data_IF_219307478862
#
_entry.id   IF_219307478862
#
_cell.length_a   1.000
_cell.length_b   1.000
_cell.length_c   1.000
_cell.angle_alpha   90.00
_cell.angle_beta   90.00
_cell.angle_gamma   90.00
#
_symmetry.space_group_name_H-M   'P 1'
#
loop_
_entity.id
_entity.type
_entity.pdbx_description
1 polymer ?
#
# COMPACT_ATOMS: atom_id res chain seq x y z
N UNK A 1 12.82 -3.17 -18.65
CA UNK A 1 11.39 -3.78 -18.07
C UNK A 1 11.23 -1.83 -17.74
N UNK A 2 10.06 -1.72 -18.25
CA UNK A 2 9.19 -0.37 -18.21
C UNK A 2 8.07 -0.58 -16.78
N UNK A 3 8.71 0.23 -15.57
CA UNK A 3 7.46 0.31 -14.24
C UNK A 3 6.06 1.77 -14.84
N UNK A 4 5.09 1.38 -14.52
CA UNK A 4 3.86 1.82 -14.14
C UNK A 4 3.50 2.13 -12.85
N UNK A 5 3.95 3.68 -12.51
CA UNK A 5 3.07 4.33 -11.15
C UNK A 5 1.77 4.44 -11.28
N UNK A 6 1.42 4.35 -10.35
CA UNK A 6 0.01 5.02 -9.42
C UNK A 6 0.11 5.19 -8.13
N UNK A 7 -0.62 5.97 -7.74
CA UNK A 7 -0.86 6.33 -6.16
C UNK A 7 -2.45 7.27 -6.54
N UNK A 8 -3.11 7.26 -4.93
CA UNK A 8 -4.36 7.75 -4.61
C UNK A 8 -5.50 8.03 -5.12
N UNK A 9 -5.83 6.50 -5.77
CA UNK A 9 -6.76 6.39 -6.64
C UNK A 9 -8.30 6.22 -5.63
N UNK A 10 -8.04 6.29 -4.08
CA UNK A 10 -9.44 6.61 -3.47
C UNK A 10 -10.36 6.24 -4.40
N UNK A 11 -10.81 4.91 -4.00
CA UNK A 11 -11.53 4.19 -4.82
C UNK A 11 -12.32 4.83 -6.24
N UNK A 12 -11.31 5.38 -7.64
CA UNK A 12 -11.79 5.69 -8.57
C UNK A 12 -11.02 5.02 -9.68
N UNK A 13 -9.82 4.14 -9.17
CA UNK A 13 -8.72 3.02 -10.07
C UNK A 13 -9.84 2.81 -11.50
N UNK A 14 -11.34 2.84 -11.09
CA UNK A 14 -12.18 1.86 -13.09
C UNK A 14 -11.67 3.11 -13.80
N UNK A 15 -11.58 4.93 -13.21
CA UNK A 15 -11.54 5.89 -14.20
C UNK A 15 -9.93 6.30 -14.90
N UNK A 16 -9.19 5.32 -14.59
CA UNK A 16 -8.16 5.50 -14.81
C UNK A 16 -7.37 4.74 -16.52
N UNK A 17 -6.75 5.55 -17.30
CA UNK A 17 -6.37 4.55 -18.13
C UNK A 17 -5.24 4.57 -18.08
N UNK A 18 -4.83 3.18 -17.79
CA UNK A 18 -3.94 2.45 -17.58
C UNK A 18 -2.97 2.25 -18.49
N UNK A 19 -1.79 2.92 -19.00
CA UNK A 19 -1.06 2.75 -20.22
C UNK A 19 0.34 1.18 -20.15
N UNK A 20 0.30 0.73 -21.01
CA UNK A 20 0.90 -0.45 -20.87
C UNK A 20 2.50 -0.71 -20.27
N UNK A 21 2.73 -1.71 -19.84
CA UNK A 21 4.06 -1.81 -18.97
C UNK A 21 4.56 -3.26 -18.75
N UNK A 22 5.57 -3.47 -18.07
CA UNK A 22 6.11 -4.35 -17.73
C UNK A 22 5.22 -4.89 -15.76
N UNK A 23 5.24 -3.77 -14.99
CA UNK A 23 5.30 -3.63 -13.88
C UNK A 23 4.42 -2.58 -13.34
N UNK A 24 3.13 -2.81 -13.12
CA UNK A 24 2.50 -2.19 -12.55
C UNK A 24 2.72 -1.99 -10.93
N UNK A 25 2.91 -0.68 -10.84
CA UNK A 25 2.98 0.28 -9.07
C UNK A 25 2.14 0.63 -8.99
N UNK A 26 1.16 0.06 -7.32
CA UNK A 26 0.41 1.28 -6.51
C UNK A 26 1.32 1.42 -5.17
N UNK A 27 1.21 3.05 -5.36
CA UNK A 27 2.00 3.44 -3.79
C UNK A 27 0.80 3.88 -2.77
N UNK A 28 -0.07 3.33 -2.43
CA UNK A 28 -1.34 3.54 -1.61
C UNK A 28 -2.15 4.35 -1.82
N UNK A 29 -2.74 4.31 -1.10
CA UNK A 29 -3.93 5.32 -1.28
C UNK A 29 -5.22 4.63 -1.96
N UNK A 30 -5.07 3.37 -2.07
CA UNK A 30 -6.46 2.58 -3.55
C UNK A 30 -7.76 2.85 -2.80
N UNK A 31 -7.87 2.81 -1.20
CA UNK A 31 -9.68 2.85 -0.82
C UNK A 31 -9.88 4.17 -0.01
N UNK A 32 -10.41 4.46 0.58
CA UNK A 32 -11.05 5.78 1.18
C UNK A 32 -10.54 5.21 2.77
N UNK A 33 -11.42 4.14 3.53
CA UNK A 33 -11.07 3.99 4.53
C UNK A 33 -10.78 1.98 4.97
N UNK A 34 -10.25 1.28 3.53
CA UNK A 34 -9.91 0.23 4.05
C UNK A 34 -11.24 -1.01 3.84
N UNK A 35 -12.54 -0.46 3.88
CA UNK A 35 -13.37 -1.53 3.64
C UNK A 35 -13.39 -2.80 3.21
N UNK A 36 -14.01 -3.62 3.29
CA UNK A 36 -13.88 -5.05 2.84
C UNK A 36 -14.19 -4.65 1.04
N UNK A 37 -15.29 -3.48 1.11
CA UNK A 37 -16.12 -3.89 -0.30
C UNK A 37 -14.57 -2.88 -1.07
N UNK A 38 -14.37 -1.86 -0.65
CA UNK A 38 -13.07 -0.69 -1.15
C UNK A 38 -12.13 -1.41 -1.51
N UNK A 39 -11.75 -2.47 -0.91
CA UNK A 39 -10.43 -3.76 -0.83
C UNK A 39 -10.54 -4.75 -1.77
N UNK A 40 -11.69 -5.23 -2.27
CA UNK A 40 -12.40 -6.47 -2.96
C UNK A 40 -12.09 -5.74 -4.19
N UNK A 41 -13.53 -4.34 -4.25
CA UNK A 41 -13.40 -3.50 -5.35
C UNK A 41 -12.10 -3.62 -6.40
N UNK A 42 -11.03 -2.99 -5.64
CA UNK A 42 -9.83 -2.59 -6.08
C UNK A 42 -9.05 -3.36 -6.65
N UNK A 43 -8.78 -4.60 -5.79
CA UNK A 43 -8.09 -5.63 -5.44
C UNK A 43 -8.13 -6.46 -7.20
N UNK A 44 -10.07 -6.76 -7.50
CA UNK A 44 -10.13 -7.30 -8.54
C UNK A 44 -9.95 -6.92 -9.66
N UNK A 45 -10.32 -4.95 -9.87
CA UNK A 45 -9.63 -4.13 -10.86
C UNK A 45 -8.01 -4.14 -11.34
N UNK A 46 -7.25 -4.22 -10.01
CA UNK A 46 -6.01 -4.20 -10.00
C UNK A 46 -5.09 -5.75 -10.55
N UNK A 47 -6.19 -6.68 -10.00
CA UNK A 47 -5.66 -8.23 -10.74
C UNK A 47 -5.97 -7.85 -12.05
N UNK A 48 -7.26 -7.65 -12.49
CA UNK A 48 -7.30 -7.48 -14.30
C UNK A 48 -6.59 -7.22 -14.75
N UNK A 49 -5.56 -6.15 -14.79
CA UNK A 49 -4.48 -5.33 -15.35
C UNK A 49 -3.22 -5.62 -16.29
N UNK A 50 -3.16 -5.82 -17.27
CA UNK A 50 -2.62 -6.48 -18.47
C UNK A 50 -1.07 -6.66 -17.79
N UNK A 51 -0.57 -6.11 -17.16
CA UNK A 51 0.53 -5.99 -16.62
C UNK A 51 1.16 -7.19 -16.15
N UNK A 52 2.69 -7.92 -16.35
CA UNK A 52 3.03 -9.03 -15.93
C UNK A 52 3.01 -9.22 -14.99
N UNK A 53 3.63 -7.87 -14.08
CA UNK A 53 3.88 -7.98 -12.15
C UNK A 53 3.07 -6.53 -11.98
N UNK A 54 2.56 -6.84 -10.07
CA UNK A 54 1.58 -5.84 -10.11
C UNK A 54 1.69 -5.84 -8.39
N UNK A 55 2.23 -4.78 -8.23
CA UNK A 55 3.18 -4.47 -6.64
C UNK A 55 2.37 -3.51 -5.87
N UNK A 56 1.67 -3.68 -5.01
CA UNK A 56 0.78 -3.10 -4.06
C UNK A 56 1.41 -2.74 -3.02
N UNK A 57 1.36 -1.54 -2.57
CA UNK A 57 1.58 -0.69 -1.16
C UNK A 57 0.46 0.14 -1.08
N UNK A 58 0.62 -0.22 0.76
CA UNK A 58 -0.36 0.48 1.32
C UNK A 58 -0.53 2.06 1.29
N UNK A 59 -1.47 2.80 1.86
CA UNK A 59 -1.62 4.19 2.02
C UNK A 59 -1.92 4.21 3.30
N UNK A 60 -1.68 5.76 4.11
CA UNK A 60 -2.44 5.75 5.08
C UNK A 60 -4.26 5.67 5.20
N UNK A 61 -4.74 5.61 3.70
CA UNK A 61 -6.03 5.45 4.09
C UNK A 61 -6.61 3.84 4.21
N UNK A 62 -5.69 2.75 3.67
CA UNK A 62 -6.02 1.95 4.26
C UNK A 62 -5.65 1.23 5.61
N UNK A 63 -6.72 1.96 6.53
CA UNK A 63 -6.59 1.93 8.21
C UNK A 63 -7.05 0.44 8.40
N UNK A 64 -7.55 -0.42 7.68
CA UNK A 64 -7.92 -1.84 8.14
C UNK A 64 -6.35 -2.66 7.86
N UNK A 65 -5.70 -1.94 7.06
CA UNK A 65 -4.68 -3.23 7.00
C UNK A 65 -3.21 -2.81 7.85
N UNK A 66 -3.21 -1.37 8.71
CA UNK A 66 -2.69 -1.13 9.96
C UNK A 66 -3.38 -1.76 11.14
N UNK A 67 -3.13 -3.02 11.70
CA UNK A 67 -3.85 -3.24 12.72
C UNK A 67 -3.43 -3.00 14.02
N UNK A 68 -2.69 -2.24 14.11
CA UNK A 68 -2.37 -1.82 15.73
C UNK A 68 -2.90 -0.27 15.36
N UNK A 69 -3.10 0.62 14.66
CA UNK A 69 -3.54 1.81 14.41
C UNK A 69 -5.06 1.63 14.39
N UNK A 70 -5.49 0.52 14.16
CA UNK A 70 -7.07 0.24 13.99
C UNK A 70 -7.71 -0.16 14.42
N UNK A 71 -7.15 -0.72 15.52
CA UNK A 71 -8.17 -1.28 17.12
C UNK A 71 -8.12 -0.56 17.67
N UNK A 72 -7.14 0.89 17.84
CA UNK A 72 -7.55 2.07 18.51
C UNK A 72 -8.25 2.87 17.99
N UNK A 73 -8.33 3.09 16.97
CA UNK A 73 -9.20 4.13 15.72
C UNK A 73 -10.08 3.61 15.37
N UNK A 74 -10.51 2.46 15.14
CA UNK A 74 -11.48 2.18 14.47
C UNK A 74 -12.78 3.07 14.30
N UNK A 75 -13.56 2.97 15.64
CA UNK A 75 -14.66 3.94 16.02
C UNK A 75 -14.48 5.17 15.08
N UNK A 76 -13.28 5.86 14.51
CA UNK A 76 -13.44 7.53 13.34
C UNK A 76 -13.72 6.91 12.29
N UNK A 77 -13.31 5.90 11.91
CA UNK A 77 -13.77 5.52 10.30
C UNK A 77 -15.25 4.78 10.00
N UNK A 78 -14.97 3.74 11.13
CA UNK A 78 -16.58 2.68 10.72
C UNK A 78 -17.32 2.77 12.17
N UNK A 79 -18.86 3.09 11.98
CA UNK A 79 -19.74 3.67 13.02
C UNK A 79 -20.78 2.66 14.13
N UNK A 80 -20.30 1.40 12.97
CA UNK A 80 -21.33 0.50 13.73
C UNK A 80 -20.53 -0.69 14.52
N UNK A 81 -19.62 -1.67 13.99
CA UNK A 81 -18.40 -2.19 14.24
C UNK A 81 -16.88 -2.52 13.88
N UNK A 82 -15.91 -2.75 14.20
CA UNK A 82 -14.41 -2.98 14.21
C UNK A 82 -14.71 -3.94 12.69
N UNK A 83 -14.27 -3.82 11.37
CA UNK A 83 -13.86 -4.79 10.63
C UNK A 83 -12.93 -5.89 10.91
N UNK A 84 -13.06 -6.65 10.26
CA UNK A 84 -12.35 -8.35 10.76
C UNK A 84 -10.75 -7.66 9.70
N UNK A 85 -9.92 -7.33 10.31
CA UNK A 85 -8.75 -6.79 9.33
C UNK A 85 -7.83 -7.87 8.78
N UNK A 86 -8.05 -8.77 9.68
CA UNK A 86 -7.12 -10.56 9.54
C UNK A 86 -8.10 -10.67 8.24
N UNK A 87 -9.20 -10.68 7.79
CA UNK A 87 -9.55 -11.37 6.45
C UNK A 87 -9.26 -10.29 5.06
N UNK A 88 -9.15 -8.88 5.47
CA UNK A 88 -9.28 -8.03 4.46
C UNK A 88 -7.70 -8.53 4.13
N UNK A 89 -6.64 -8.27 4.75
CA UNK A 89 -5.42 -8.45 4.64
C UNK A 89 -4.99 -9.80 3.84
N UNK A 90 -5.88 -11.15 4.69
CA UNK A 90 -5.78 -12.36 3.89
C UNK A 90 -6.08 -12.06 2.18
N UNK A 91 -7.11 -11.50 2.10
CA UNK A 91 -8.05 -11.59 1.03
C UNK A 91 -6.61 -11.01 0.36
N UNK A 92 -5.92 -9.80 0.10
CA UNK A 92 -4.89 -9.14 -0.85
C UNK A 92 -3.86 -9.94 -0.87
N UNK A 93 -3.43 -11.27 0.17
CA UNK A 93 -2.28 -12.12 0.18
C UNK A 93 -2.58 -13.41 -0.40
N UNK A 94 -4.22 -13.58 -0.62
CA UNK A 94 -4.25 -14.71 -1.76
C UNK A 94 -4.70 -14.78 -3.41
N UNK A 95 -5.00 -13.40 -3.59
CA UNK A 95 -4.53 -12.90 -4.73
C UNK A 95 -3.55 -13.40 -5.95
N UNK A 96 -3.61 -14.00 -6.58
CA UNK A 96 -2.56 -14.24 -7.21
C UNK A 96 -2.48 -13.19 -8.36
N UNK A 97 -0.64 -12.97 -8.36
CA UNK A 97 -0.50 -11.57 -9.60
C UNK A 97 -0.19 -10.51 -8.90
N UNK A 98 -0.74 -10.40 -7.78
CA UNK A 98 -0.42 -9.00 -6.88
C UNK A 98 0.20 -9.73 -5.71
N UNK A 99 1.55 -8.32 -5.57
CA UNK A 99 2.36 -8.68 -5.01
C UNK A 99 2.36 -6.76 -3.93
N UNK A 100 1.85 -7.87 -2.88
CA UNK A 100 1.67 -6.85 -1.70
C UNK A 100 3.19 -6.96 -0.77
N UNK A 101 3.53 -5.42 -0.24
CA UNK A 101 5.22 -5.23 -0.11
C UNK A 101 4.60 -4.15 1.42
N UNK A 102 4.53 -5.16 2.22
CA UNK A 102 4.39 -4.09 3.71
C UNK A 102 5.99 -3.75 4.70
N UNK A 103 7.09 -3.65 4.59
CA UNK A 103 8.44 -3.42 4.89
C UNK A 103 8.91 -4.87 4.50
N UNK A 104 8.93 -4.98 3.55
CA UNK A 104 9.45 -6.18 2.63
C UNK A 104 9.84 -6.13 1.21
N UNK A 105 10.73 -6.80 1.00
CA UNK A 105 11.37 -7.02 -0.51
C UNK A 105 10.67 -7.93 -1.66
N UNK A 106 10.90 -8.13 -2.82
CA UNK A 106 10.30 -8.77 -3.92
C UNK A 106 11.50 -8.35 -5.54
N UNK A 107 11.84 -9.41 -5.65
CA UNK A 107 12.91 -9.13 -6.86
C UNK A 107 12.23 -10.05 -8.07
N UNK A 108 12.38 -8.95 -9.11
CA UNK A 108 11.50 -9.07 -10.70
C UNK A 108 12.53 -9.04 -11.53
N UNK A 109 12.98 -10.45 -11.91
CA UNK A 109 14.33 -10.10 -13.37
C UNK A 109 15.61 -9.72 -12.86
N UNK A 110 15.80 -9.63 -11.10
CA UNK A 110 17.05 -9.20 -11.25
C UNK A 110 16.95 -7.79 -10.49
N UNK A 111 15.76 -7.09 -10.52
CA UNK A 111 15.51 -5.89 -9.83
C UNK A 111 14.98 -5.79 -8.45
N UNK A 112 15.89 -5.42 -7.38
CA UNK A 112 14.74 -6.00 -5.95
C UNK A 112 13.83 -4.57 -6.09
N UNK A 113 12.75 -4.63 -5.54
CA UNK A 113 11.79 -4.00 -5.36
C UNK A 113 11.83 -4.06 -3.62
N UNK A 114 11.74 -2.67 -2.71
CA UNK A 114 10.94 -2.27 -1.66
C UNK A 114 10.28 -1.89 -1.24
N UNK A 115 9.06 -2.55 -0.17
CA UNK A 115 7.97 -1.69 -0.62
C UNK A 115 7.63 -1.19 1.27
N UNK A 116 6.97 0.21 1.53
CA UNK A 116 7.07 0.77 3.15
C UNK A 116 5.54 1.53 3.10
N UNK A 117 4.79 1.10 3.54
CA UNK A 117 2.99 2.12 3.54
C UNK A 117 3.62 3.21 4.94
N UNK A 118 4.97 3.10 5.43
CA UNK A 118 5.35 3.70 6.76
C UNK A 118 5.82 5.14 6.50
N UNK A 119 5.26 6.15 6.86
CA UNK A 119 5.56 7.52 6.97
C UNK A 119 5.47 8.33 8.31
N UNK A 120 6.21 9.40 7.85
CA UNK A 120 6.00 10.63 9.04
C UNK A 120 4.24 10.92 9.44
N UNK A 121 3.92 11.13 10.33
CA UNK A 121 2.59 11.20 11.35
C UNK A 121 1.91 11.95 10.80
N UNK A 122 1.08 12.26 9.77
CA UNK A 122 0.01 13.61 9.42
C UNK A 122 -1.53 12.77 10.06
N UNK A 123 -2.27 13.86 10.14
CA UNK A 123 -3.48 13.64 10.87
C UNK A 123 -4.08 13.39 11.44
N UNK A 124 -3.46 12.32 12.07
CA UNK A 124 -3.40 10.66 12.65
C UNK A 124 -4.56 9.61 12.11
N UNK A 125 -3.96 9.65 11.13
CA UNK A 125 -4.08 8.30 9.92
C UNK A 125 -3.34 7.26 10.05
N UNK A 126 -3.20 6.21 9.50
CA UNK A 126 -2.77 4.91 9.39
C UNK A 126 -1.29 5.08 8.76
N UNK A 127 -0.77 3.87 9.60
CA UNK A 127 1.27 3.85 8.96
C UNK A 127 1.78 5.01 9.43
N UNK A 128 1.35 5.79 10.20
CA UNK A 128 2.36 7.06 10.55
C UNK A 128 3.00 6.80 11.92
N UNK A 129 4.19 7.42 12.16
CA UNK A 129 5.04 7.32 12.54
C UNK A 129 5.80 8.65 13.06
N UNK A 130 5.97 9.15 14.49
CA UNK A 130 6.77 10.18 14.98
C UNK A 130 7.65 10.49 13.97
N UNK A 131 7.94 11.88 13.73
CA UNK A 131 9.37 12.36 13.15
C UNK A 131 10.62 12.30 14.17
N UNK A 132 11.87 11.82 13.22
CA UNK A 132 12.47 11.96 14.10
C UNK A 132 13.00 10.36 14.15
N UNK A 133 13.76 10.07 15.39
CA UNK A 133 13.95 8.80 15.82
C UNK A 133 12.92 7.18 15.62
N UNK A 134 11.53 7.44 15.34
CA UNK A 134 10.42 6.37 15.29
C UNK A 134 10.69 5.96 14.04
N UNK A 135 10.40 6.85 12.93
CA UNK A 135 9.96 6.34 11.39
C UNK A 135 11.82 6.62 11.01
N UNK A 136 12.84 6.99 11.35
CA UNK A 136 14.54 6.00 11.10
C UNK A 136 14.60 4.91 11.40
N UNK A 137 14.06 4.51 12.33
CA UNK A 137 14.22 2.82 12.95
C UNK A 137 13.28 1.89 11.80
N UNK A 138 12.30 2.50 11.47
CA UNK A 138 11.54 1.52 10.16
C UNK A 138 12.57 1.79 8.93
N UNK A 139 12.59 3.22 8.70
CA UNK A 139 13.35 3.45 7.35
C UNK A 139 14.55 2.80 7.28
N UNK A 140 15.57 2.53 8.56
CA UNK A 140 16.84 1.83 8.62
C UNK A 140 16.66 0.24 8.37
N UNK A 141 15.84 -0.17 8.61
CA UNK A 141 15.40 -1.82 7.85
C UNK A 141 15.57 -1.64 6.27
N UNK A 142 15.41 -0.72 5.44
CA UNK A 142 15.34 -0.66 3.77
C UNK A 142 16.98 -1.16 3.82
N UNK A 143 16.93 -2.43 2.94
CA UNK A 143 18.29 -2.93 2.49
C UNK A 143 18.79 -1.80 1.58
N UNK A 144 20.08 -1.79 1.33
CA UNK A 144 21.08 -0.60 0.77
C UNK A 144 20.99 -0.97 -0.55
N UNK A 145 21.15 -2.44 -0.94
CA UNK A 145 20.79 -3.33 -2.09
C UNK A 145 19.19 -2.89 -2.85
N UNK A 146 18.81 -2.22 -2.38
CA UNK A 146 17.25 -1.75 -3.08
C UNK A 146 17.48 -0.98 -4.56
N UNK A 147 16.78 -1.78 -5.49
CA UNK A 147 16.80 -0.93 -6.69
C UNK A 147 15.95 0.07 -6.92
N UNK A 148 14.53 -0.22 -6.39
CA UNK A 148 13.54 0.48 -6.57
C UNK A 148 12.91 0.26 -5.56
N UNK A 149 12.84 1.65 -4.38
CA UNK A 149 11.83 2.04 -3.32
C UNK A 149 10.78 2.69 -3.42
N UNK A 150 9.76 1.92 -2.79
CA UNK A 150 7.69 2.34 -3.04
C UNK A 150 7.67 2.58 -1.96
N UNK A 151 7.54 4.19 -1.57
CA UNK A 151 6.73 4.41 -0.65
C UNK A 151 5.53 4.99 -0.55
N UNK A 152 4.64 5.20 0.61
CA UNK A 152 3.53 6.00 -0.28
C UNK A 152 3.64 7.41 0.21
N UNK A 153 4.18 8.00 1.56
CA UNK A 153 4.60 9.06 1.78
C UNK A 153 5.59 10.09 0.91
N UNK A 154 5.76 11.14 0.48
CA UNK A 154 7.20 11.59 -0.48
C UNK A 154 8.56 11.74 0.35
N UNK A 155 9.78 11.71 -0.01
CA UNK A 155 10.65 12.30 0.83
C UNK A 155 11.05 13.16 0.90
N UNK A 156 11.66 13.92 2.28
CA UNK A 156 11.85 14.96 2.53
C UNK A 156 12.46 16.40 1.87
N UNK A 157 11.44 17.04 1.47
CA UNK A 157 11.62 17.99 1.06
C UNK A 157 10.92 18.74 -0.16
N UNK A 158 9.90 17.20 -0.26
CA UNK A 158 9.10 17.89 -1.63
C UNK A 158 7.46 17.93 -0.92
#
# INVERSE_FOLDING_TARGET
>A
MRLVCISDTHNQHEKLNIPHGDVLIHAGDFTGTGTHRQVISFIRWFASQPHKYKILVAGNHEVTLDQSFYQTNWARFHTKYPLRVHEIKSYILREEGIIYLENSEFVIEGVKFYGSPCQPEFGGWAFGFERGEPIREVWGEIPQDTDVLITHGPPFGY
#
